data_IF_743863504187
#
_entry.id   IF_743863504187
#
_cell.length_a   1.000
_cell.length_b   1.000
_cell.length_c   1.000
_cell.angle_alpha   90.00
_cell.angle_beta   90.00
_cell.angle_gamma   90.00
#
_symmetry.space_group_name_H-M   'P 1'
#
loop_
_entity.id
_entity.type
_entity.pdbx_description
1 polymer ?
#
# COMPACT_ATOMS: atom_id res chain seq x y z
N UNK A 1 -22.80 -7.97 26.67
CA UNK A 1 -21.71 -6.99 25.45
C UNK A 1 -21.25 -5.67 25.87
N UNK A 2 -20.42 -5.15 25.70
CA UNK A 2 -20.10 -4.21 24.80
C UNK A 2 -18.43 -4.58 23.95
N UNK A 3 -18.49 -4.80 23.25
CA UNK A 3 -16.99 -4.82 22.30
C UNK A 3 -17.07 -2.92 22.09
N UNK A 4 -16.64 -2.42 23.24
CA UNK A 4 -16.03 -0.83 22.14
C UNK A 4 -14.40 -1.31 21.44
N UNK A 5 -13.88 -2.12 20.65
CA UNK A 5 -12.83 -2.12 20.36
C UNK A 5 -12.94 -0.69 18.91
N UNK A 6 -13.42 0.34 19.38
CA UNK A 6 -12.74 1.47 18.65
C UNK A 6 -11.52 1.48 18.10
N UNK A 7 -11.24 0.62 17.44
CA UNK A 7 -9.48 0.48 16.53
C UNK A 7 -9.58 1.65 16.08
N UNK A 8 -9.24 2.95 16.35
CA UNK A 8 -8.96 3.92 16.06
C UNK A 8 -7.33 3.59 14.81
N UNK A 9 -8.28 2.94 13.26
CA UNK A 9 -8.02 2.16 12.11
C UNK A 9 -7.25 3.60 12.00
N UNK A 10 -5.69 3.85 11.93
CA UNK A 10 -4.86 4.96 11.55
C UNK A 10 -4.86 4.71 10.22
N UNK A 11 -6.13 5.43 9.84
CA UNK A 11 -6.61 5.40 7.90
C UNK A 11 -5.51 6.17 7.45
N UNK A 12 -4.64 6.43 8.10
CA UNK A 12 -3.50 7.25 7.45
C UNK A 12 -2.18 5.76 7.30
N UNK A 13 -3.04 4.45 7.49
CA UNK A 13 -1.95 3.11 6.58
C UNK A 13 -1.60 3.52 5.62
N UNK A 14 -0.29 4.30 4.86
CA UNK A 14 0.75 4.41 4.26
C UNK A 14 0.70 2.70 3.83
N UNK A 15 0.45 2.32 2.59
CA UNK A 15 0.66 1.59 2.00
C UNK A 15 1.77 1.28 1.41
N UNK A 16 2.20 0.20 1.50
CA UNK A 16 3.71 -0.37 0.56
C UNK A 16 3.29 -0.89 -0.64
N UNK A 17 3.73 0.25 -1.78
CA UNK A 17 3.82 -0.22 -2.91
C UNK A 17 5.15 -1.08 -3.88
N UNK A 18 4.98 -2.04 -4.39
CA UNK A 18 6.00 -2.71 -4.84
C UNK A 18 6.14 -2.76 -6.98
N UNK A 19 6.68 -2.08 -7.40
CA UNK A 19 7.03 -2.35 -8.80
C UNK A 19 7.51 -3.39 -9.51
N UNK A 20 6.38 -4.36 -10.03
CA UNK A 20 6.43 -5.42 -10.69
C UNK A 20 7.42 -5.93 -11.49
N UNK A 21 8.08 -4.93 -11.86
CA UNK A 21 9.02 -4.80 -13.19
C UNK A 21 11.15 -4.57 -12.57
N UNK A 22 10.90 -3.65 -11.71
CA UNK A 22 12.31 -3.22 -11.27
C UNK A 22 12.18 -3.66 -9.87
N UNK A 23 11.34 -4.03 -9.17
CA UNK A 23 11.49 -4.70 -7.63
C UNK A 23 11.56 -3.24 -7.14
N UNK A 24 11.53 -2.10 -7.27
CA UNK A 24 11.52 -0.53 -6.50
C UNK A 24 10.03 -0.72 -5.58
N UNK A 25 9.96 -0.68 -4.13
CA UNK A 25 9.59 -0.43 -3.14
C UNK A 25 9.27 1.10 -2.20
N UNK A 26 8.00 1.60 -2.50
CA UNK A 26 7.70 3.07 -2.05
C UNK A 26 6.45 2.92 -1.44
N UNK A 27 6.27 3.81 -0.47
CA UNK A 27 5.57 3.87 0.47
C UNK A 27 4.25 5.30 0.36
N UNK A 28 3.36 4.75 -0.14
CA UNK A 28 2.37 6.14 -0.59
C UNK A 28 0.73 5.68 0.46
N UNK A 29 0.53 6.88 0.47
CA UNK A 29 -1.35 6.79 0.77
C UNK A 29 -2.50 6.38 0.10
N UNK A 30 -1.98 6.91 -1.47
CA UNK A 30 -2.87 6.59 -2.51
C UNK A 30 -2.02 5.77 -3.19
N UNK A 31 -2.41 4.90 -4.44
CA UNK A 31 -1.87 4.20 -5.64
C UNK A 31 -0.60 5.25 -6.33
N UNK A 32 0.53 4.70 -6.16
CA UNK A 32 1.49 6.02 -6.52
C UNK A 32 1.93 6.17 -8.53
N UNK A 33 0.88 5.95 -8.82
CA UNK A 33 0.94 5.46 -10.58
C UNK A 33 1.93 4.68 -10.98
N UNK A 34 2.76 4.53 -12.05
CA UNK A 34 4.05 4.25 -12.78
C UNK A 34 5.40 4.77 -12.16
N UNK A 35 6.08 3.62 -12.25
CA UNK A 35 7.28 4.07 -11.89
C UNK A 35 8.43 4.60 -12.71
N UNK A 36 8.59 5.74 -11.95
CA UNK A 36 9.85 6.67 -12.90
C UNK A 36 11.33 5.78 -13.64
N UNK A 37 11.44 4.70 -13.18
CA UNK A 37 12.79 4.73 -13.45
C UNK A 37 12.28 3.22 -14.60
N UNK A 38 11.50 2.50 -14.88
CA UNK A 38 11.16 1.55 -15.46
C UNK A 38 9.83 1.62 -15.89
N UNK A 39 9.18 2.27 -15.87
CA UNK A 39 7.67 2.68 -16.40
C UNK A 39 6.70 1.00 -15.87
N UNK A 40 7.21 0.65 -15.03
CA UNK A 40 6.42 -0.56 -14.66
C UNK A 40 4.90 0.33 -13.89
N UNK A 41 4.25 -0.82 -13.73
CA UNK A 41 3.04 -0.55 -12.02
C UNK A 41 3.08 -0.91 -11.43
N UNK A 42 2.81 -0.55 -10.33
CA UNK A 42 3.30 -0.28 -8.44
C UNK A 42 1.88 -1.00 -8.33
N UNK A 43 2.60 -2.54 -7.74
CA UNK A 43 1.25 -3.08 -7.22
C UNK A 43 1.27 -2.58 -5.54
N UNK A 44 0.05 -2.98 -4.58
CA UNK A 44 -0.17 -2.81 -3.15
C UNK A 44 0.19 -3.90 -2.83
N UNK A 45 1.54 -3.83 -1.46
CA UNK A 45 1.90 -5.07 -0.66
C UNK A 45 0.99 -5.38 0.44
N UNK A 46 0.06 -4.30 1.17
CA UNK A 46 -0.22 -4.15 2.04
C UNK A 46 -1.88 -5.03 1.78
N UNK A 47 -2.25 -5.00 0.67
CA UNK A 47 -3.40 -5.96 0.60
C UNK A 47 -3.33 -7.06 0.11
N UNK A 48 -2.98 -7.79 1.01
CA UNK A 48 -2.95 -8.96 1.19
C UNK A 48 -4.18 -9.51 0.78
N UNK A 49 -4.63 -10.52 0.03
CA UNK A 49 -5.95 -11.23 -0.27
C UNK A 49 -6.31 -12.48 1.09
N UNK A 50 -6.36 -12.16 2.11
CA UNK A 50 -6.63 -13.45 2.40
C UNK A 50 -7.87 -14.67 2.10
#
# INVERSE_FOLDING_TARGET
MPHHQDIADDAASRSTYECLVCGKIVKAETHPGDCPDCDGEFQNRAMSLE
#
